data_IF_176894655904
#
_entry.id   IF_176894655904
#
_cell.length_a   1.000
_cell.length_b   1.000
_cell.length_c   1.000
_cell.angle_alpha   90.00
_cell.angle_beta   90.00
_cell.angle_gamma   90.00
#
_symmetry.space_group_name_H-M   'P 1'
#
loop_
_entity.id
_entity.type
_entity.pdbx_description
1 polymer ?
#
# COMPACT_ATOMS: atom_id res chain seq x y z
N UNK A 1 -17.40 -3.97 12.93
CA UNK A 1 -15.84 -3.94 13.52
C UNK A 1 -14.69 -4.26 12.41
N UNK A 2 -15.17 -4.43 10.93
CA UNK A 2 -14.30 -4.73 9.80
C UNK A 2 -14.08 -3.41 9.35
N UNK A 3 -15.06 -2.35 9.39
CA UNK A 3 -15.19 -0.88 8.77
C UNK A 3 -14.34 -0.01 9.59
N UNK A 4 -13.78 -0.41 11.02
CA UNK A 4 -13.03 0.26 11.75
C UNK A 4 -11.57 -0.88 12.17
N UNK A 5 -11.34 -1.52 11.10
CA UNK A 5 -10.78 -2.10 11.12
C UNK A 5 -9.33 -2.13 10.10
N UNK A 6 -7.88 -1.49 9.97
CA UNK A 6 -7.52 -0.84 9.38
C UNK A 6 -5.76 -1.84 9.21
N UNK A 7 -5.37 -2.24 8.26
CA UNK A 7 -4.22 -2.97 7.57
C UNK A 7 -3.12 -2.04 7.74
N UNK A 8 -2.22 -2.20 8.83
CA UNK A 8 -0.88 -1.57 8.40
C UNK A 8 0.54 -2.51 8.10
N UNK A 9 1.24 -1.67 7.64
CA UNK A 9 2.50 -2.56 7.56
C UNK A 9 3.61 -1.26 7.92
N UNK A 10 4.07 -1.94 8.71
CA UNK A 10 5.73 -1.40 9.59
C UNK A 10 7.06 -2.38 9.35
N UNK A 11 7.94 -1.46 9.09
CA UNK A 11 9.46 -2.13 8.76
C UNK A 11 10.10 -1.81 10.11
N UNK A 12 11.01 -2.73 10.93
CA UNK A 12 11.45 -2.83 11.70
C UNK A 12 12.94 -3.43 11.81
N UNK A 13 13.88 -2.36 12.22
CA UNK A 13 15.22 -3.37 12.54
C UNK A 13 15.30 -3.97 14.16
N UNK A 14 15.49 -5.06 13.65
CA UNK A 14 15.74 -6.25 15.15
C UNK A 14 17.30 -6.00 15.33
N UNK A 15 17.95 -6.18 16.28
CA UNK A 15 19.28 -6.70 16.63
C UNK A 15 18.79 -8.27 17.23
N UNK A 16 19.47 -8.74 16.43
CA UNK A 16 19.01 -10.48 16.64
C UNK A 16 20.77 -11.07 17.41
N UNK A 17 20.33 -11.78 18.12
CA UNK A 17 21.55 -12.76 18.81
C UNK A 17 21.69 -14.32 17.99
N UNK A 18 22.15 -14.18 16.69
CA UNK A 18 22.32 -15.97 16.34
C UNK A 18 23.67 -16.31 16.58
N UNK A 19 24.07 -17.05 17.22
CA UNK A 19 25.13 -17.78 17.45
C UNK A 19 26.42 -17.31 17.89
N UNK A 20 25.82 -16.48 18.95
CA UNK A 20 27.05 -15.66 19.67
C UNK A 20 27.34 -14.38 19.28
N UNK A 21 26.95 -13.93 17.58
CA UNK A 21 27.40 -12.65 17.09
C UNK A 21 25.85 -11.99 16.76
N UNK A 22 26.24 -10.51 17.18
CA UNK A 22 24.98 -9.53 17.01
C UNK A 22 24.92 -9.18 15.48
N UNK A 23 23.81 -9.91 15.03
CA UNK A 23 23.15 -9.71 13.54
C UNK A 23 22.32 -8.41 13.84
N UNK A 24 22.62 -7.41 12.41
CA UNK A 24 21.21 -6.61 12.67
C UNK A 24 20.36 -7.00 11.27
N UNK A 25 18.92 -7.50 11.91
CA UNK A 25 17.82 -7.99 11.15
C UNK A 25 16.40 -6.86 10.94
N UNK A 26 16.24 -6.77 9.28
CA UNK A 26 15.03 -6.15 9.37
C UNK A 26 13.75 -7.23 9.17
N UNK A 27 12.99 -6.57 9.73
CA UNK A 27 11.51 -7.21 9.90
C UNK A 27 10.32 -6.63 9.85
N UNK A 28 9.65 -7.12 8.35
CA UNK A 28 8.32 -6.21 8.25
C UNK A 28 7.19 -7.17 8.64
N UNK A 29 6.14 -6.00 9.32
CA UNK A 29 5.30 -6.84 10.49
C UNK A 29 3.56 -5.81 9.69
N UNK A 30 3.06 -7.02 9.35
CA UNK A 30 1.46 -6.65 9.16
C UNK A 30 1.02 -6.57 9.90
N UNK A 31 -0.05 -6.34 10.59
CA UNK A 31 -1.33 -6.03 11.43
C UNK A 31 -1.75 -5.32 11.30
N UNK A 32 -3.06 -5.94 11.54
CA UNK A 32 -4.80 -5.26 11.95
C UNK A 32 -4.75 -4.35 12.83
N UNK A 33 -5.27 -3.21 13.14
CA UNK A 33 -5.14 -2.42 14.05
C UNK A 33 -6.79 -1.78 14.17
N UNK A 34 -7.49 -1.88 15.29
CA UNK A 34 -8.93 -1.53 14.96
C UNK A 34 -8.63 -0.49 15.96
N UNK A 35 -9.17 0.51 15.20
CA UNK A 35 -8.62 2.13 15.34
C UNK A 35 -9.98 2.37 16.28
N UNK A 36 -11.53 1.85 16.60
CA UNK A 36 -12.08 2.18 18.22
C UNK A 36 -11.75 1.76 18.77
N UNK A 37 -11.16 0.45 19.44
CA UNK A 37 -10.65 -0.20 20.85
C UNK A 37 -9.21 -0.06 20.85
N UNK A 38 -8.26 0.10 19.94
CA UNK A 38 -6.77 0.38 20.00
C UNK A 38 -6.16 -1.36 19.90
N UNK A 39 -7.14 -2.09 19.94
CA UNK A 39 -6.48 -3.40 19.58
C UNK A 39 -5.74 -3.72 18.40
N UNK A 40 -4.54 -4.44 18.23
CA UNK A 40 -3.81 -4.80 17.27
C UNK A 40 -3.41 -6.12 17.02
N UNK A 41 -3.69 -6.91 15.83
CA UNK A 41 -3.43 -7.99 15.95
C UNK A 41 -2.80 -8.10 14.37
N UNK A 42 -1.34 -8.98 14.81
CA UNK A 42 -0.17 -8.98 14.16
C UNK A 42 -0.56 -10.50 12.75
N UNK A 43 -0.73 -10.00 11.68
CA UNK A 43 -1.05 -11.20 10.86
C UNK A 43 -0.07 -11.81 10.25
N UNK A 44 1.33 -11.28 10.17
CA UNK A 44 1.86 -11.47 9.23
C UNK A 44 3.49 -10.92 9.22
N UNK A 45 4.76 -11.98 9.59
CA UNK A 45 6.06 -11.23 9.80
C UNK A 45 6.82 -11.66 8.36
N UNK A 46 7.54 -10.60 7.37
CA UNK A 46 8.37 -11.06 6.56
C UNK A 46 9.56 -10.56 6.78
N UNK A 47 10.64 -11.19 6.41
CA UNK A 47 12.01 -10.69 6.59
C UNK A 47 12.94 -11.34 5.49
N UNK A 48 13.74 -10.01 5.31
CA UNK A 48 14.88 -10.35 4.40
C UNK A 48 15.93 -10.88 4.75
N UNK A 49 16.61 -12.11 3.89
CA UNK A 49 17.38 -12.32 4.19
C UNK A 49 19.13 -11.87 4.78
N UNK A 50 19.55 -12.39 5.61
CA UNK A 50 20.58 -11.41 6.77
C UNK A 50 21.93 -11.31 5.32
N UNK A 51 22.20 -11.91 4.36
CA UNK A 51 22.85 -11.18 3.47
C UNK A 51 22.75 -10.31 2.94
N UNK A 52 21.69 -9.97 2.76
CA UNK A 52 21.05 -8.80 1.65
C UNK A 52 21.83 -6.99 2.40
N UNK A 53 22.58 -6.86 1.77
CA UNK A 53 23.07 -5.49 2.30
C UNK A 53 22.61 -4.62 2.62
N UNK A 54 22.71 -3.92 4.31
CA UNK A 54 22.68 -3.02 4.89
C UNK A 54 21.56 -1.50 3.99
N UNK A 55 22.15 -1.49 2.99
CA UNK A 55 21.63 0.11 2.36
C UNK A 55 20.32 -0.33 1.35
N UNK A 56 20.74 -1.88 0.99
CA UNK A 56 19.41 -2.51 0.17
C UNK A 56 18.50 -2.98 0.59
N UNK A 57 18.19 -3.11 2.41
CA UNK A 57 17.47 -4.20 2.54
C UNK A 57 16.42 -3.44 3.16
N UNK A 58 15.97 -1.97 3.02
CA UNK A 58 14.73 -1.81 3.46
C UNK A 58 13.88 -1.27 1.53
N UNK A 59 14.46 -0.88 1.18
CA UNK A 59 13.76 -1.64 -0.77
C UNK A 59 13.75 -2.75 -0.70
N UNK A 60 14.57 -3.74 -0.59
CA UNK A 60 14.08 -5.18 -0.69
C UNK A 60 12.99 -5.72 0.00
N UNK A 61 12.71 -4.97 1.47
CA UNK A 61 11.66 -5.26 2.29
C UNK A 61 10.49 -4.78 1.86
N UNK A 62 10.33 -3.64 0.82
CA UNK A 62 9.57 -2.50 0.81
C UNK A 62 9.03 -3.60 -0.71
N UNK A 63 9.83 -4.24 -1.45
CA UNK A 63 9.51 -4.90 -2.75
C UNK A 63 8.47 -6.32 -2.39
N UNK A 64 8.94 -6.78 -1.16
CA UNK A 64 8.68 -8.11 -0.85
C UNK A 64 7.24 -7.46 -0.27
N UNK A 65 7.20 -6.48 0.46
CA UNK A 65 5.89 -6.32 0.94
C UNK A 65 4.48 -6.09 -0.31
N UNK A 66 5.40 -4.91 -0.70
CA UNK A 66 4.43 -4.42 -1.95
C UNK A 66 3.89 -5.63 -3.10
N UNK A 67 4.81 -7.28 -3.08
CA UNK A 67 4.55 -8.39 -4.00
C UNK A 67 2.98 -8.77 -2.63
N UNK A 68 3.22 -9.30 -1.80
CA UNK A 68 2.10 -9.86 -0.38
C UNK A 68 1.11 -8.73 -0.79
N UNK A 69 1.06 -7.15 -0.67
CA UNK A 69 0.30 -6.92 -0.79
C UNK A 69 -0.79 -7.02 -1.84
N UNK A 70 -0.19 -6.96 -3.32
CA UNK A 70 -0.51 -7.47 -4.79
C UNK A 70 -1.03 -8.94 -4.79
N UNK A 71 -0.46 -9.66 -3.96
CA UNK A 71 -0.96 -11.41 -4.13
C UNK A 71 -2.23 -10.82 -3.13
N UNK A 72 -2.46 -10.49 -2.22
CA UNK A 72 -3.86 -10.39 -1.39
C UNK A 72 -4.88 -9.27 -2.12
N UNK A 73 -4.71 -8.39 -2.71
CA UNK A 73 -5.33 -7.64 -3.89
C UNK A 73 -5.74 -8.39 -5.02
N UNK A 74 -5.07 -9.13 -5.32
CA UNK A 74 -5.06 -9.90 -6.46
C UNK A 74 -6.25 -11.42 -6.15
N UNK A 75 -6.39 -11.52 -5.15
CA UNK A 75 -7.15 -12.63 -4.73
C UNK A 75 -8.55 -12.31 -3.88
N UNK A 76 -8.62 -10.47 -3.55
CA UNK A 76 -9.64 -10.25 -2.84
C UNK A 76 -10.39 -8.77 -3.07
N UNK A 77 -10.14 -8.52 -4.23
CA UNK A 77 -10.80 -7.43 -5.33
C UNK A 77 -12.07 -8.03 -5.81
N UNK A 78 -13.05 -8.54 -5.68
CA UNK A 78 -13.88 -7.72 -6.94
C UNK A 78 -13.87 -6.95 -7.69
N UNK A 79 -13.76 -6.89 -9.09
CA UNK A 79 -13.47 -5.74 -9.87
C UNK A 79 -14.07 -4.40 -9.59
N UNK A 80 -13.53 -3.59 -8.60
CA UNK A 80 -14.20 -2.37 -8.85
C UNK A 80 -13.33 -1.96 -10.46
N UNK A 81 -13.86 -2.43 -11.21
CA UNK A 81 -13.34 -1.29 -12.59
C UNK A 81 -14.07 0.23 -12.23
N UNK A 82 -12.94 0.64 -12.54
CA UNK A 82 -13.57 2.30 -12.58
C UNK A 82 -14.04 2.01 -13.72
N UNK A 83 -15.55 1.76 -13.41
CA UNK A 83 -16.48 1.86 -14.66
C UNK A 83 -16.85 3.16 -14.92
N UNK A 84 -16.24 3.21 -15.95
CA UNK A 84 -16.78 4.45 -16.93
C UNK A 84 -18.70 3.86 -17.53
N UNK A 85 -19.29 4.73 -17.12
CA UNK A 85 -20.58 5.23 -17.49
C UNK A 85 -21.77 3.70 -16.43
N UNK A 86 -22.95 4.85 -16.30
CA UNK A 86 -24.10 4.63 -15.65
C UNK A 86 -24.22 4.10 -14.30
N UNK A 87 -25.39 5.21 -13.81
CA UNK A 87 -25.65 4.99 -12.29
C UNK A 87 -25.97 3.57 -11.89
N UNK A 88 -25.56 3.79 -10.21
CA UNK A 88 -26.21 3.08 -9.53
C UNK A 88 -24.68 2.03 -9.26
N UNK A 89 -24.08 2.15 -8.54
CA UNK A 89 -22.94 1.39 -7.96
C UNK A 89 -23.14 1.95 -6.44
N UNK A 90 -23.18 1.13 -5.37
CA UNK A 90 -23.28 1.60 -3.79
C UNK A 90 -22.01 1.04 -3.31
N UNK A 91 -20.86 1.79 -4.05
CA UNK A 91 -19.45 1.44 -3.34
C UNK A 91 -18.56 2.59 -3.77
N UNK A 92 -18.52 3.17 -2.16
CA UNK A 92 -17.86 4.42 -1.63
C UNK A 92 -16.19 4.30 -2.98
N UNK A 93 -16.49 5.02 -3.79
CA UNK A 93 -14.77 5.00 -4.59
C UNK A 93 -14.12 6.81 -3.79
N UNK A 94 -12.46 6.46 -3.91
CA UNK A 94 -11.74 7.20 -3.36
C UNK A 94 -11.44 8.26 -4.91
N UNK A 95 -11.68 9.70 -4.80
CA UNK A 95 -11.09 10.20 -5.86
C UNK A 95 -9.59 10.70 -5.22
N UNK A 96 -8.78 10.64 -6.50
CA UNK A 96 -7.30 11.04 -5.90
C UNK A 96 -7.01 11.75 -7.40
N UNK A 97 -6.80 13.08 -7.14
CA UNK A 97 -6.22 13.85 -8.08
C UNK A 97 -4.83 14.29 -8.19
N UNK A 98 -4.11 14.23 -9.30
CA UNK A 98 -2.27 14.27 -9.63
C UNK A 98 -2.22 15.11 -10.57
N UNK A 99 -1.26 15.72 -10.78
CA UNK A 99 -0.63 16.57 -12.01
C UNK A 99 0.83 16.13 -11.93
N UNK A 100 1.84 14.98 -11.57
CA UNK A 100 2.86 14.99 -11.84
C UNK A 100 3.84 15.61 -12.73
N UNK A 101 3.08 15.55 -14.01
CA UNK A 101 3.95 16.09 -15.07
C UNK A 101 4.19 17.59 -15.47
N UNK A 102 3.85 18.17 -14.09
CA UNK A 102 4.19 20.06 -13.80
C UNK A 102 5.87 19.89 -14.03
N UNK A 103 6.37 19.01 -12.93
CA UNK A 103 7.52 19.04 -12.27
C UNK A 103 8.73 18.68 -13.54
N UNK A 104 7.89 17.92 -14.80
CA UNK A 104 9.14 17.31 -15.81
C UNK A 104 8.73 18.02 -16.89
N UNK A 105 7.46 19.24 -17.16
CA UNK A 105 7.13 19.78 -18.52
C UNK A 105 6.31 19.08 -19.50
N UNK A 106 5.45 18.22 -18.71
CA UNK A 106 4.32 17.16 -19.20
C UNK A 106 3.41 17.11 -18.55
N UNK A 107 2.51 18.27 -18.40
CA UNK A 107 1.24 18.53 -17.48
C UNK A 107 0.24 17.81 -17.86
N UNK A 108 -0.87 17.55 -17.32
CA UNK A 108 -2.23 16.43 -18.06
C UNK A 108 -2.86 17.89 -19.08
N UNK A 109 -2.90 17.53 -19.99
CA UNK A 109 -3.73 18.27 -21.02
C UNK A 109 -5.12 18.30 -21.20
N UNK A 110 -5.84 17.01 -20.24
CA UNK A 110 -7.56 17.16 -20.15
C UNK A 110 -7.88 16.70 -18.75
N UNK A 111 -8.44 17.49 -18.34
CA UNK A 111 -9.25 16.87 -16.84
C UNK A 111 -10.68 16.59 -17.00
N UNK A 112 -11.28 15.58 -17.47
CA UNK A 112 -12.38 14.97 -17.32
C UNK A 112 -13.54 15.14 -15.70
N UNK A 113 -14.65 15.72 -15.93
CA UNK A 113 -16.11 15.71 -15.13
C UNK A 113 -16.07 14.29 -14.69
N UNK A 114 -16.39 13.77 -13.65
CA UNK A 114 -16.62 12.49 -13.58
C UNK A 114 -18.30 12.42 -12.94
N UNK A 115 -18.80 13.56 -13.02
CA UNK A 115 -20.41 14.03 -12.45
C UNK A 115 -20.90 14.72 -13.40
N UNK A 116 -20.35 15.29 -14.43
CA UNK A 116 -20.88 16.20 -15.45
C UNK A 116 -20.21 15.69 -16.68
N UNK A 117 -20.88 15.85 -18.39
CA UNK A 117 -19.93 15.26 -19.18
C UNK A 117 -19.67 16.63 -19.88
N UNK A 118 -18.52 17.27 -18.97
CA UNK A 118 -17.59 18.06 -19.21
C UNK A 118 -15.99 18.00 -19.10
N UNK A 119 -14.92 18.51 -19.99
CA UNK A 119 -13.84 18.48 -19.78
C UNK A 119 -13.37 20.12 -19.87
N UNK A 120 -12.12 20.21 -19.13
CA UNK A 120 -11.07 21.16 -19.09
C UNK A 120 -9.82 20.18 -19.79
N UNK A 121 -9.99 20.95 -21.12
CA UNK A 121 -8.52 21.25 -21.94
C UNK A 121 -7.72 22.38 -21.59
N UNK A 122 -6.46 21.96 -21.51
CA UNK A 122 -5.31 23.26 -21.84
C UNK A 122 -4.76 23.78 -23.34
#
# INVERSE_FOLDING_TARGET
>A
VADSTWLYMCVVAALDQDGGSRCRRRVGIFFAWNVLDGSFHTLRLVSVPLHTPLITASDAMLLRCRRAISSIQATTHPRTTCSNSSWSSSVPSFNMWTNAGVLCGTSVGRLDNPAWPYAISR
#
